data_IF_889327575246
#
_entry.id   IF_889327575246
#
_cell.length_a   1.000
_cell.length_b   1.000
_cell.length_c   1.000
_cell.angle_alpha   90.00
_cell.angle_beta   90.00
_cell.angle_gamma   90.00
#
_symmetry.space_group_name_H-M   'P 1'
#
loop_
_entity.id
_entity.type
_entity.pdbx_description
1 polymer ?
#
# COMPACT_ATOMS: atom_id res chain seq x y z
N UNK A 1 -29.70 13.30 -27.35
CA UNK A 1 -29.56 11.38 -27.89
C UNK A 1 -28.29 11.34 -26.77
N UNK A 2 -29.27 10.33 -25.78
CA UNK A 2 -28.69 9.30 -24.82
C UNK A 2 -27.85 8.10 -25.43
N UNK A 3 -26.56 8.36 -26.18
CA UNK A 3 -26.16 7.69 -26.78
C UNK A 3 -26.24 6.07 -25.66
N UNK A 4 -26.78 4.95 -26.93
CA UNK A 4 -26.66 3.00 -26.05
C UNK A 4 -25.42 3.03 -25.71
N UNK A 5 -24.43 3.94 -25.51
CA UNK A 5 -22.94 3.17 -25.26
C UNK A 5 -22.42 3.02 -23.82
N UNK A 6 -23.55 3.53 -22.78
CA UNK A 6 -23.55 3.68 -21.43
C UNK A 6 -24.01 2.03 -21.12
N UNK A 7 -24.32 1.46 -21.30
CA UNK A 7 -25.12 0.03 -21.18
C UNK A 7 -24.22 -0.91 -20.97
N UNK A 8 -23.62 -1.01 -22.12
CA UNK A 8 -22.58 -2.09 -22.09
C UNK A 8 -21.12 -2.07 -21.94
N UNK A 9 -20.81 -1.15 -20.94
CA UNK A 9 -19.72 -0.95 -20.36
C UNK A 9 -19.49 -1.24 -18.84
N UNK A 10 -20.01 -2.13 -18.49
CA UNK A 10 -19.64 -2.52 -16.83
C UNK A 10 -18.55 -3.11 -16.72
N UNK A 11 -17.64 -1.93 -16.56
CA UNK A 11 -15.80 -2.66 -16.28
C UNK A 11 -16.41 -3.84 -14.65
N UNK A 12 -15.80 -4.65 -15.03
CA UNK A 12 -15.95 -5.70 -13.51
C UNK A 12 -14.17 -5.71 -13.20
N UNK A 13 -13.78 -5.54 -12.03
CA UNK A 13 -12.35 -5.99 -11.58
C UNK A 13 -13.09 -7.13 -10.56
N UNK A 14 -12.65 -8.27 -10.99
CA UNK A 14 -12.50 -9.46 -10.23
C UNK A 14 -11.58 -9.28 -9.05
N UNK A 15 -10.64 -8.19 -8.70
CA UNK A 15 -9.65 -8.81 -7.71
C UNK A 15 -10.27 -7.46 -6.86
N UNK A 16 -11.18 -6.82 -6.48
CA UNK A 16 -11.76 -5.65 -6.06
C UNK A 16 -12.32 -5.94 -4.66
N UNK A 17 -12.47 -6.67 -3.88
CA UNK A 17 -12.12 -7.33 -2.75
C UNK A 17 -11.00 -7.99 -2.30
N UNK A 18 -9.67 -7.97 -3.21
CA UNK A 18 -8.39 -8.84 -2.41
C UNK A 18 -7.11 -7.65 -2.25
N UNK A 19 -6.83 -7.87 -1.21
CA UNK A 19 -5.93 -6.88 -0.86
C UNK A 19 -4.36 -7.42 -2.46
N UNK A 20 -3.61 -6.37 -2.26
CA UNK A 20 -2.25 -6.35 -3.37
C UNK A 20 -1.89 -7.93 -3.00
N UNK A 21 -1.22 -8.06 -1.24
CA UNK A 21 -0.72 -9.52 -1.42
C UNK A 21 -1.42 -10.33 -1.70
N UNK A 22 -2.88 -10.34 -1.55
CA UNK A 22 -3.74 -11.68 -1.90
C UNK A 22 -3.71 -12.26 -3.55
N UNK A 23 -3.66 -10.96 -3.77
CA UNK A 23 -3.43 -10.92 -5.65
C UNK A 23 -2.11 -11.57 -5.97
N UNK A 24 -1.40 -11.10 -5.42
CA UNK A 24 0.16 -11.67 -5.57
C UNK A 24 -0.15 -13.03 -4.74
N UNK A 25 -0.38 -13.60 -4.12
CA UNK A 25 -0.39 -15.17 -3.71
C UNK A 25 -1.18 -16.17 -4.36
N UNK A 26 -2.56 -15.34 -5.09
CA UNK A 26 -3.43 -16.22 -5.81
C UNK A 26 -3.11 -15.79 -7.13
N UNK A 27 -2.01 -15.51 -7.99
CA UNK A 27 -1.57 -15.37 -9.29
C UNK A 27 -1.67 -17.11 -9.57
N UNK A 28 -2.47 -16.98 -10.69
CA UNK A 28 -1.89 -18.18 -11.36
C UNK A 28 -0.56 -18.85 -11.97
N UNK A 29 0.30 -17.78 -11.93
CA UNK A 29 1.70 -18.21 -12.61
C UNK A 29 2.60 -16.91 -11.64
N UNK A 30 3.07 -17.70 -10.66
CA UNK A 30 3.12 -16.68 -9.25
C UNK A 30 5.01 -16.48 -9.80
N UNK A 31 5.62 -17.36 -10.25
CA UNK A 31 7.00 -17.66 -10.70
C UNK A 31 6.97 -16.61 -11.90
N UNK A 32 6.07 -16.52 -12.56
CA UNK A 32 6.35 -15.58 -13.61
C UNK A 32 6.05 -14.38 -13.29
N UNK A 33 4.82 -14.54 -12.20
CA UNK A 33 4.95 -12.67 -11.80
C UNK A 33 5.98 -12.08 -11.18
N UNK A 34 6.88 -12.87 -10.31
CA UNK A 34 8.21 -12.19 -9.47
C UNK A 34 9.49 -11.87 -10.35
N UNK A 35 9.32 -13.17 -11.43
CA UNK A 35 10.60 -12.45 -12.90
C UNK A 35 10.25 -11.28 -13.36
N UNK A 36 8.81 -10.89 -13.49
CA UNK A 36 8.57 -9.45 -13.95
C UNK A 36 7.83 -8.27 -13.44
N UNK A 37 8.04 -8.51 -12.32
CA UNK A 37 7.74 -7.81 -11.00
C UNK A 37 7.98 -6.65 -11.16
N UNK A 38 9.86 -6.57 -10.83
CA UNK A 38 10.86 -5.11 -11.38
C UNK A 38 10.39 -4.44 -12.68
N UNK A 39 9.92 -4.55 -13.74
CA UNK A 39 9.49 -4.00 -15.14
C UNK A 39 8.56 -3.33 -14.57
N UNK A 40 7.42 -3.52 -13.39
CA UNK A 40 6.27 -2.57 -13.37
C UNK A 40 6.55 -1.55 -12.62
N UNK A 41 5.73 -0.55 -12.58
CA UNK A 41 5.64 0.80 -12.27
C UNK A 41 4.43 1.19 -11.56
N UNK A 42 5.21 1.20 -10.14
CA UNK A 42 3.84 1.43 -9.36
C UNK A 42 4.15 2.77 -8.25
N UNK A 43 5.01 3.46 -8.48
CA UNK A 43 5.32 4.53 -8.16
C UNK A 43 4.80 5.76 -8.55
N UNK A 44 4.34 6.18 -7.47
CA UNK A 44 3.03 7.79 -7.63
C UNK A 44 3.92 8.70 -7.30
N UNK A 45 5.41 8.43 -7.27
CA UNK A 45 6.27 9.88 -6.71
C UNK A 45 7.66 9.48 -7.30
N UNK A 46 7.81 8.90 -8.64
CA UNK A 46 8.76 8.55 -9.38
C UNK A 46 9.36 9.79 -9.85
N UNK A 47 10.18 10.19 -9.88
CA UNK A 47 11.84 11.05 -10.09
C UNK A 47 11.39 12.27 -8.82
N UNK A 48 10.25 12.41 -8.19
CA UNK A 48 9.84 13.34 -7.30
C UNK A 48 10.70 13.13 -5.92
N UNK A 49 11.84 14.90 -5.93
CA UNK A 49 12.53 14.73 -4.67
C UNK A 49 14.14 13.39 -4.97
N UNK A 50 14.30 13.27 -6.12
CA UNK A 50 14.94 12.43 -6.42
C UNK A 50 16.45 12.16 -5.53
N UNK A 51 17.00 13.61 -5.70
CA UNK A 51 17.92 13.96 -4.73
C UNK A 51 17.73 13.74 -3.05
N UNK A 52 17.04 13.72 -2.85
CA UNK A 52 16.65 12.97 -1.13
C UNK A 52 16.70 11.79 -1.28
N UNK A 53 17.07 11.22 -1.68
CA UNK A 53 16.71 9.67 -2.27
C UNK A 53 18.12 9.23 -1.71
N UNK A 54 18.10 7.66 -0.87
CA UNK A 54 19.32 7.02 -0.14
C UNK A 54 20.13 6.21 -1.55
N UNK A 55 19.15 5.69 -2.41
CA UNK A 55 19.85 5.44 -3.87
C UNK A 55 18.85 6.35 -4.50
N UNK A 56 19.86 7.22 -5.52
CA UNK A 56 19.51 7.77 -6.14
C UNK A 56 19.06 7.43 -7.75
N UNK A 57 19.51 6.13 -8.30
CA UNK A 57 19.34 5.56 -8.99
C UNK A 57 18.09 4.37 -9.44
N UNK A 58 17.43 4.35 -7.72
CA UNK A 58 16.73 4.19 -7.42
C UNK A 58 15.04 4.04 -8.86
N UNK A 59 14.35 2.94 -8.87
CA UNK A 59 13.16 3.29 -9.89
C UNK A 59 11.87 3.56 -9.53
N UNK A 60 11.78 3.36 -8.26
CA UNK A 60 10.67 3.12 -6.99
C UNK A 60 11.35 4.40 -5.66
N UNK A 61 10.28 5.65 -5.60
CA UNK A 61 10.70 6.25 -4.24
C UNK A 61 10.81 5.24 -2.98
N UNK A 62 10.20 4.68 -2.85
CA UNK A 62 10.48 3.88 -1.56
C UNK A 62 9.29 3.98 -0.31
N UNK A 63 8.53 5.64 -0.46
CA UNK A 63 7.80 6.14 0.31
C UNK A 63 6.45 6.78 0.26
N UNK A 64 6.12 6.31 -0.93
CA UNK A 64 4.45 6.80 -1.47
C UNK A 64 3.78 5.68 -1.18
N UNK A 65 2.83 5.86 -0.61
CA UNK A 65 1.69 4.95 -0.71
C UNK A 65 1.53 3.73 -1.75
N UNK A 66 2.12 3.76 -2.45
CA UNK A 66 1.70 2.61 -3.89
C UNK A 66 3.01 2.21 -3.56
N UNK A 67 4.34 2.23 -3.56
CA UNK A 67 5.31 1.94 -2.87
C UNK A 67 5.01 1.12 -1.82
N UNK A 68 4.63 1.57 -0.84
CA UNK A 68 4.22 0.60 0.56
C UNK A 68 3.43 -0.29 0.45
N UNK A 69 2.13 0.13 -0.18
CA UNK A 69 1.95 -1.30 -1.14
C UNK A 69 2.29 -2.63 -1.49
N UNK A 70 3.31 -2.36 -2.51
CA UNK A 70 3.91 -3.18 -3.25
C UNK A 70 4.88 -3.71 -2.79
N UNK A 71 5.75 -3.07 -1.43
CA UNK A 71 6.97 -3.59 -0.33
C UNK A 71 5.73 -4.61 0.25
N UNK A 72 4.53 -4.24 1.03
CA UNK A 72 3.47 -5.13 1.68
C UNK A 72 3.24 -6.44 1.11
N UNK A 73 2.92 -6.17 -0.32
CA UNK A 73 2.25 -7.16 -0.95
C UNK A 73 3.04 -8.06 -1.49
N UNK A 74 4.66 -8.33 -1.24
CA UNK A 74 5.52 -8.79 -2.09
C UNK A 74 6.33 -9.28 -0.25
N UNK A 75 6.15 -9.05 0.66
CA UNK A 75 6.50 -9.42 2.33
C UNK A 75 6.34 -11.01 1.73
N UNK A 76 7.70 -11.63 1.98
CA UNK A 76 8.16 -13.29 1.74
C UNK A 76 8.27 -13.81 0.56
N UNK A 77 8.19 -12.59 -0.37
CA UNK A 77 9.16 -12.89 -2.05
C UNK A 77 9.85 -12.37 -2.28
N UNK A 78 10.93 -12.44 -3.28
CA UNK A 78 12.11 -12.07 -3.67
C UNK A 78 11.28 -10.76 -4.56
N UNK A 79 12.14 -9.63 -3.73
CA UNK A 79 11.64 -8.36 -4.28
C UNK A 79 12.78 -7.87 -5.16
N UNK A 80 13.13 -7.51 -6.08
CA UNK A 80 14.52 -7.04 -6.69
C UNK A 80 13.87 -5.90 -7.09
N UNK A 81 12.96 -5.55 -6.46
CA UNK A 81 12.47 -3.56 -6.79
C UNK A 81 13.79 -2.65 -5.94
N UNK A 82 14.45 -1.78 -6.98
CA UNK A 82 15.16 -0.89 -6.50
C UNK A 82 14.60 0.14 -5.83
N UNK A 83 14.59 0.79 -4.41
CA UNK A 83 13.39 1.56 -3.82
C UNK A 83 14.82 2.69 -3.54
N UNK A 84 14.18 4.24 -3.26
CA UNK A 84 15.17 5.83 -3.01
C UNK A 84 15.30 5.32 -1.59
N UNK A 85 13.89 4.93 -0.63
CA UNK A 85 14.26 5.32 0.69
C UNK A 85 14.66 3.76 1.39
N UNK A 86 14.70 3.93 2.71
CA UNK A 86 14.93 2.77 3.36
C UNK A 86 14.05 3.40 4.37
N UNK A 87 13.11 2.67 5.29
CA UNK A 87 12.38 2.75 6.10
C UNK A 87 12.80 3.69 7.67
N UNK A 88 14.12 3.61 7.94
CA UNK A 88 15.03 4.07 9.05
C UNK A 88 15.06 5.28 8.12
N UNK A 89 15.28 5.40 7.31
CA UNK A 89 16.03 6.72 6.57
C UNK A 89 14.65 7.74 6.55
N UNK A 90 13.73 7.42 6.26
CA UNK A 90 12.65 8.07 6.39
C UNK A 90 11.68 8.64 7.71
N UNK A 91 12.11 7.28 8.54
CA UNK A 91 11.79 7.66 9.68
C UNK A 91 12.54 8.84 10.79
N UNK A 92 13.90 8.81 10.40
CA UNK A 92 14.82 9.70 10.96
C UNK A 92 14.17 11.45 10.52
N UNK A 93 13.84 11.85 9.17
CA UNK A 93 13.64 12.66 8.08
C UNK A 93 12.07 12.99 8.72
N UNK A 94 11.58 12.92 10.08
CA UNK A 94 10.41 13.25 9.95
C UNK A 94 10.09 15.15 9.81
N UNK A 95 8.75 15.08 9.31
CA UNK A 95 8.68 16.80 8.84
C UNK A 95 9.11 16.78 7.38
N UNK A 96 10.01 15.98 6.84
CA UNK A 96 10.64 16.27 5.17
C UNK A 96 9.45 15.87 4.43
N UNK A 97 9.54 16.71 3.09
CA UNK A 97 8.13 15.83 1.96
C UNK A 97 8.40 14.34 1.40
N UNK A 98 9.58 14.42 1.83
CA UNK A 98 9.90 12.77 1.43
C UNK A 98 9.05 11.55 2.30
N UNK A 99 9.08 12.05 3.93
CA UNK A 99 8.44 11.44 5.08
C UNK A 99 7.12 10.95 5.20
N UNK A 100 6.34 12.40 4.57
CA UNK A 100 4.58 13.00 4.84
C UNK A 100 4.19 11.40 4.60
N UNK A 101 4.16 10.89 3.87
CA UNK A 101 3.36 9.54 3.20
C UNK A 101 3.81 8.27 4.20
N UNK A 102 4.78 8.20 4.86
CA UNK A 102 5.50 6.97 5.51
C UNK A 102 5.12 7.38 7.03
N UNK A 103 4.81 8.40 7.50
CA UNK A 103 4.26 9.26 8.52
C UNK A 103 2.76 8.77 9.09
N UNK A 104 1.93 9.16 7.31
CA UNK A 104 0.62 8.80 7.22
C UNK A 104 0.45 7.98 7.53
N UNK A 105 1.17 6.68 7.04
CA UNK A 105 0.88 5.47 7.50
C UNK A 105 1.01 4.56 8.66
N UNK A 106 2.44 5.13 9.23
CA UNK A 106 2.85 5.06 10.40
C UNK A 106 1.00 5.46 12.06
N UNK A 107 0.71 6.78 11.47
CA UNK A 107 -0.54 6.85 12.31
C UNK A 107 -1.73 6.50 11.97
N UNK A 108 -1.88 5.84 11.01
CA UNK A 108 -2.89 5.44 10.31
C UNK A 108 -2.98 3.90 10.98
N UNK A 109 -1.70 3.07 10.89
CA UNK A 109 -1.37 1.99 11.72
C UNK A 109 -1.54 1.89 12.92
N UNK A 110 -0.88 2.65 13.68
CA UNK A 110 -1.27 2.83 15.01
C UNK A 110 -2.51 3.50 15.86
N UNK A 111 -3.27 4.35 15.06
CA UNK A 111 -4.54 4.24 15.62
C UNK A 111 -5.69 3.13 15.07
N UNK A 112 -6.45 2.84 16.69
CA UNK A 112 -7.08 1.83 16.62
C UNK A 112 -8.55 2.47 16.33
N UNK A 113 -9.43 0.88 14.86
CA UNK A 113 -10.19 1.82 14.50
C UNK A 113 -11.45 0.49 14.61
N UNK A 114 -12.70 0.72 15.13
CA UNK A 114 -13.85 -0.37 15.33
C UNK A 114 -14.38 -0.40 13.57
N UNK A 115 -15.03 -1.65 13.38
CA UNK A 115 -15.69 -1.72 12.46
C UNK A 115 -16.56 -0.61 12.30
N UNK A 116 -17.17 0.34 12.77
CA UNK A 116 -18.29 1.27 12.97
C UNK A 116 -17.39 3.10 12.19
N UNK A 117 -16.31 2.85 12.73
CA UNK A 117 -15.33 4.00 12.32
C UNK A 117 -15.36 3.65 11.05
N UNK A 118 -14.76 2.35 10.39
CA UNK A 118 -14.05 2.17 8.98
C UNK A 118 -15.33 2.15 8.23
N UNK A 119 -16.52 1.33 8.08
CA UNK A 119 -18.15 2.22 7.58
C UNK A 119 -17.90 3.50 7.45
N UNK A 120 -17.81 4.29 8.83
CA UNK A 120 -18.26 5.44 8.43
C UNK A 120 -16.76 6.22 7.46
N UNK A 121 -16.10 6.29 7.73
CA UNK A 121 -14.74 6.64 6.43
C UNK A 121 -14.90 6.01 5.30
N UNK A 122 -15.09 5.01 5.11
CA UNK A 122 -15.53 4.32 3.85
C UNK A 122 -16.95 5.24 3.12
N UNK A 123 -18.01 5.67 3.54
CA UNK A 123 -19.19 6.07 3.18
C UNK A 123 -18.85 7.66 2.82
N UNK A 124 -17.83 8.30 3.70
CA UNK A 124 -17.77 9.78 3.73
C UNK A 124 -16.59 9.42 2.20
N UNK A 125 -15.57 8.76 1.99
CA UNK A 125 -14.88 8.31 0.84
C UNK A 125 -15.55 8.13 -0.57
N UNK A 126 -17.31 8.09 -0.47
CA UNK A 126 -17.80 7.96 -1.60
C UNK A 126 -18.16 6.95 -1.93
N UNK A 127 -18.20 5.66 -0.83
CA UNK A 127 -18.77 4.36 -1.19
C UNK A 127 -20.24 4.06 -0.61
N UNK A 128 -21.01 4.34 -1.75
CA UNK A 128 -22.73 4.45 -1.55
C UNK A 128 -23.27 3.10 -1.38
N UNK A 129 -22.35 1.75 -2.15
CA UNK A 129 -23.24 0.71 -2.11
C UNK A 129 -23.19 0.12 -0.54
N UNK A 130 -24.21 -0.01 0.23
CA UNK A 130 -24.35 -0.54 1.65
C UNK A 130 -24.28 -2.44 1.31
N UNK A 131 -24.89 -2.75 0.02
CA UNK A 131 -24.61 -4.34 0.35
C UNK A 131 -23.32 -4.96 0.45
N UNK A 132 -22.28 -4.43 0.30
CA UNK A 132 -21.20 -4.65 -0.16
C UNK A 132 -20.05 -4.49 1.27
N UNK A 133 -20.38 -3.02 1.94
CA UNK A 133 -20.25 -2.40 2.79
C UNK A 133 -19.03 -3.26 3.91
N UNK A 134 -19.56 -4.32 3.93
CA UNK A 134 -18.71 -5.10 5.48
C UNK A 134 -17.42 -6.32 4.51
N UNK A 135 -17.78 -6.61 3.17
CA UNK A 135 -16.59 -6.99 2.35
C UNK A 135 -15.00 -5.98 2.73
N UNK A 136 -15.71 -4.10 2.33
CA UNK A 136 -14.67 -3.48 2.72
C UNK A 136 -14.08 -3.20 3.35
N UNK A 137 -15.04 -2.62 4.91
CA UNK A 137 -14.31 -2.73 6.15
C UNK A 137 -13.13 -4.89 6.31
N UNK A 138 -13.70 -5.72 5.85
CA UNK A 138 -12.50 -6.53 5.90
C UNK A 138 -11.04 -6.06 5.22
N UNK A 139 -11.66 -5.50 3.64
CA UNK A 139 -10.28 -5.20 2.73
C UNK A 139 -9.22 -4.16 3.27
N UNK A 140 -10.24 -3.43 4.52
CA UNK A 140 -9.28 -2.55 5.06
C UNK A 140 -8.74 -3.09 6.02
N UNK A 141 -9.03 -3.96 6.94
CA UNK A 141 -8.87 -4.87 7.87
C UNK A 141 -7.21 -5.48 7.75
N UNK A 142 -7.76 -6.13 6.54
CA UNK A 142 -6.55 -7.14 5.86
C UNK A 142 -5.37 -6.60 5.34
N UNK A 143 -5.57 -5.33 4.94
CA UNK A 143 -4.89 -4.13 4.04
C UNK A 143 -4.13 -3.54 5.18
N UNK A 144 -4.69 -3.57 6.45
CA UNK A 144 -3.75 -2.95 7.36
C UNK A 144 -3.11 -4.24 8.15
N UNK A 145 -3.40 -5.03 8.09
CA UNK A 145 -2.72 -5.79 8.81
C UNK A 145 -1.44 -6.67 7.93
N UNK A 146 -1.60 -6.13 5.89
CA UNK A 146 -0.11 -6.52 5.49
C UNK A 146 0.68 -5.52 5.57
N UNK A 147 0.21 -4.33 5.93
CA UNK A 147 1.53 -3.28 6.05
C UNK A 147 1.92 -3.46 7.79
N UNK A 148 1.28 -3.62 8.28
CA UNK A 148 1.96 -3.99 9.75
C UNK A 148 2.85 -5.15 9.65
N UNK A 149 2.71 -5.93 8.98
CA UNK A 149 3.69 -7.37 8.76
C UNK A 149 4.64 -6.61 7.92
N UNK A 150 4.68 -5.85 6.64
CA UNK A 150 5.88 -5.26 6.57
C UNK A 150 6.56 -4.45 7.26
N UNK A 151 6.17 -3.58 8.33
CA UNK A 151 6.90 -2.94 9.02
C UNK A 151 7.81 -3.90 9.73
N UNK A 152 6.88 -4.83 10.47
CA UNK A 152 7.26 -6.01 11.43
C UNK A 152 8.46 -6.36 10.45
N UNK A 153 8.84 -7.02 9.28
CA UNK A 153 9.76 -7.57 9.14
C UNK A 153 11.16 -6.73 8.54
N UNK A 154 10.64 -5.30 8.75
CA UNK A 154 11.71 -4.66 8.46
C UNK A 154 12.55 -4.36 9.77
N UNK A 155 12.01 -5.18 10.86
CA UNK A 155 12.09 -5.24 12.28
C UNK A 155 13.68 -3.84 13.07
N UNK A 156 13.23 -2.62 12.76
CA UNK A 156 13.94 -1.57 13.28
C UNK A 156 13.27 -1.55 14.52
N UNK A 157 14.05 -1.26 15.34
CA UNK A 157 13.75 -0.76 16.39
C UNK A 157 13.10 0.36 17.29
N UNK A 158 13.30 1.23 16.49
CA UNK A 158 12.96 2.72 16.70
C UNK A 158 11.58 2.68 15.86
N UNK A 159 11.11 2.31 14.84
CA UNK A 159 9.78 2.28 14.49
C UNK A 159 9.13 0.94 15.12
N UNK A 160 9.58 -0.21 15.88
CA UNK A 160 8.72 -0.85 16.52
C UNK A 160 8.46 -0.30 17.71
N UNK A 161 9.40 0.48 18.50
CA UNK A 161 9.28 1.61 19.90
C UNK A 161 8.07 2.52 19.62
N UNK A 162 8.03 3.15 18.32
CA UNK A 162 7.31 4.29 18.04
C UNK A 162 5.90 3.72 18.05
N UNK A 163 5.69 2.26 17.38
CA UNK A 163 4.51 1.44 17.16
C UNK A 163 3.80 0.98 18.48
N UNK A 164 4.46 0.83 19.12
CA UNK A 164 4.31 0.68 20.47
C UNK A 164 4.33 -1.28 21.04
N UNK A 165 5.35 -1.45 19.71
CA UNK A 165 5.16 -2.91 20.08
C UNK A 165 6.71 -3.79 20.76
N UNK A 166 7.23 -2.50 21.13
CA UNK A 166 7.99 -2.93 21.77
C UNK A 166 8.45 -1.87 23.34
#
# INVERSE_FOLDING_TARGET
SRGLGDVYKRQINPYEKMTKGEMVQNCSDKDYLLQIVTDSNSCGKRNMHQHMYDNRQATHCGHCMPCMYRKASLIGEIDNTTYGNRFITLFNKKGDKVSQDFYAMLDFLKKEFTQSEIKRELRIAGMTDFLDIDEYVDLVVRTRAELMRMLQADNNPAINHYMGWI
#
